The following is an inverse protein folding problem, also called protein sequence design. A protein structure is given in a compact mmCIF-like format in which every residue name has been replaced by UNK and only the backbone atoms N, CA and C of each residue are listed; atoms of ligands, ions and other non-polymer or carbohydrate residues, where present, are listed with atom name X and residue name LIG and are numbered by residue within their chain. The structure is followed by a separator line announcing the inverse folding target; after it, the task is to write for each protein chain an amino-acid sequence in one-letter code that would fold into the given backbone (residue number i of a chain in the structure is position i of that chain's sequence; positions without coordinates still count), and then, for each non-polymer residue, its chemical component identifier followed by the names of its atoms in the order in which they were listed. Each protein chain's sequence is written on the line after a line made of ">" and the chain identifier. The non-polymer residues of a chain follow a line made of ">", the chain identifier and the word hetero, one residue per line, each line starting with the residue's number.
data_IF_780059266876
#
_entry.id   IF_780059266876
#
_cell.length_a   1.000
_cell.length_b   1.000
_cell.length_c   1.000
_cell.angle_alpha   90.00
_cell.angle_beta   90.00
_cell.angle_gamma   90.00
#
_symmetry.space_group_name_H-M   'P 1'
#
loop_
_entity.id
_entity.type
_entity.pdbx_description
1 polymer ?
#
# COMPACT_ATOMS: atom_id res chain seq x y z
N UNK A 1 -9.36 -29.38 26.80
CA UNK A 1 -9.86 -29.82 25.40
C UNK A 1 -9.50 -28.50 24.48
N UNK A 2 -8.76 -28.82 23.21
CA UNK A 2 -8.16 -28.08 22.11
C UNK A 2 -9.34 -27.23 22.01
N UNK A 3 -9.26 -25.78 22.26
CA UNK A 3 -10.26 -24.94 21.84
C UNK A 3 -10.49 -25.03 20.23
N UNK A 4 -9.24 -25.24 19.47
CA UNK A 4 -9.29 -25.01 18.14
C UNK A 4 -9.94 -26.38 17.54
N UNK A 5 -10.14 -27.08 17.60
CA UNK A 5 -10.34 -28.92 17.39
C UNK A 5 -11.61 -28.15 16.21
N UNK A 6 -12.47 -27.61 16.87
CA UNK A 6 -13.91 -27.39 16.24
C UNK A 6 -13.70 -26.41 15.14
N UNK A 7 -12.39 -25.65 15.13
CA UNK A 7 -12.08 -24.83 13.73
C UNK A 7 -11.41 -25.51 12.70
N UNK A 8 -10.85 -26.99 13.39
CA UNK A 8 -10.10 -27.02 11.91
C UNK A 8 -10.86 -28.08 11.40
N UNK A 9 -11.96 -28.52 12.09
CA UNK A 9 -13.13 -29.74 11.45
C UNK A 9 -14.39 -29.15 10.61
N UNK A 10 -13.92 -27.83 10.54
CA UNK A 10 -14.66 -27.05 9.13
C UNK A 10 -14.18 -27.08 8.11
N UNK A 11 -13.50 -27.94 7.60
CA UNK A 11 -13.38 -28.30 5.91
C UNK A 11 -13.92 -27.32 4.77
N UNK A 12 -15.41 -27.42 5.12
CA UNK A 12 -16.30 -27.04 4.02
C UNK A 12 -17.48 -26.35 5.41
N UNK A 13 -17.64 -25.03 5.93
CA UNK A 13 -18.91 -24.92 6.31
C UNK A 13 -20.31 -24.69 5.75
N UNK A 14 -21.45 -25.09 6.03
CA UNK A 14 -22.99 -24.91 5.27
C UNK A 14 -22.56 -23.37 4.63
N UNK A 15 -23.85 -22.83 4.12
CA UNK A 15 -23.99 -21.89 3.32
C UNK A 15 -24.21 -20.91 4.67
N UNK A 16 -25.66 -20.97 5.62
CA UNK A 16 -25.82 -20.81 6.41
C UNK A 16 -25.10 -20.27 7.25
N UNK A 17 -23.96 -20.90 7.86
CA UNK A 17 -22.47 -20.75 8.78
C UNK A 17 -21.93 -19.17 7.63
N UNK A 18 -21.50 -19.83 6.74
CA UNK A 18 -20.75 -18.66 6.32
C UNK A 18 -21.59 -17.22 5.80
N UNK A 19 -22.70 -17.16 5.93
CA UNK A 19 -23.39 -16.07 5.60
C UNK A 19 -23.89 -15.37 6.99
N UNK A 20 -23.78 -16.26 8.00
CA UNK A 20 -23.91 -15.94 9.79
C UNK A 20 -22.36 -15.22 9.80
N UNK A 21 -21.37 -15.76 9.30
CA UNK A 21 -20.30 -15.30 9.57
C UNK A 21 -19.63 -13.49 8.87
N UNK A 22 -20.26 -13.78 7.64
CA UNK A 22 -20.29 -12.65 7.28
C UNK A 22 -21.03 -11.37 7.38
N UNK A 23 -22.21 -11.55 7.86
CA UNK A 23 -23.20 -10.69 8.35
C UNK A 23 -22.23 -9.91 9.69
N UNK A 24 -21.49 -11.11 10.44
CA UNK A 24 -20.70 -10.67 11.71
C UNK A 24 -19.41 -9.40 11.40
N UNK A 25 -18.84 -9.95 10.17
CA UNK A 25 -17.50 -9.05 9.70
C UNK A 25 -18.29 -7.65 9.16
N UNK A 26 -19.38 -7.61 8.40
CA UNK A 26 -19.73 -6.64 7.70
C UNK A 26 -20.68 -5.75 8.33
N UNK A 27 -20.66 -6.21 9.90
CA UNK A 27 -21.65 -5.42 11.01
C UNK A 27 -21.19 -3.61 10.91
N UNK A 28 -21.99 -2.73 11.42
CA UNK A 28 -21.94 -1.60 10.98
C UNK A 28 -20.94 -0.98 11.64
N UNK A 29 -20.61 -1.40 13.41
CA UNK A 29 -19.58 -1.13 14.45
C UNK A 29 -18.59 -1.76 14.43
N UNK A 30 -18.03 -2.72 12.97
CA UNK A 30 -16.96 -3.59 12.42
C UNK A 30 -15.86 -4.10 13.68
N UNK A 31 -16.62 -4.52 14.83
CA UNK A 31 -16.06 -4.68 15.91
C UNK A 31 -14.89 -5.73 15.79
N UNK A 32 -15.49 -6.73 14.75
CA UNK A 32 -14.34 -7.69 14.76
C UNK A 32 -13.45 -7.71 14.03
N UNK A 33 -13.97 -6.51 12.95
CA UNK A 33 -12.72 -6.24 12.21
C UNK A 33 -11.49 -5.69 12.99
N UNK A 34 -12.61 -4.58 13.93
CA UNK A 34 -10.85 -4.09 14.89
C UNK A 34 -10.57 -5.23 15.54
N UNK A 35 -11.15 -6.12 16.50
CA UNK A 35 -10.27 -7.29 17.27
C UNK A 35 -9.18 -7.57 16.61
N UNK A 36 -9.50 -8.08 15.16
CA UNK A 36 -8.69 -8.70 14.75
C UNK A 36 -7.04 -7.48 14.38
N UNK A 37 -7.35 -6.53 13.96
CA UNK A 37 -6.17 -5.86 14.09
C UNK A 37 -5.49 -5.65 15.25
N UNK A 38 -6.36 -5.27 16.15
CA UNK A 38 -5.58 -5.36 17.71
C UNK A 38 -4.92 -6.22 18.26
N UNK A 39 -5.16 -7.66 17.69
CA UNK A 39 -4.61 -8.73 18.17
C UNK A 39 -3.51 -8.48 17.16
N UNK A 40 -3.05 -8.96 15.99
CA UNK A 40 -2.21 -9.15 15.00
C UNK A 40 -1.22 -8.44 15.13
N UNK A 41 0.04 -8.96 14.89
CA UNK A 41 1.56 -8.51 14.86
C UNK A 41 1.59 -8.06 13.48
N UNK A 42 2.81 -6.93 13.45
CA UNK A 42 2.87 -5.80 11.95
C UNK A 42 2.41 -6.95 10.41
N UNK A 43 3.45 -8.21 10.75
CA UNK A 43 3.22 -8.77 9.53
C UNK A 43 1.55 -9.65 9.10
N UNK A 44 0.66 -9.71 9.98
CA UNK A 44 -0.64 -10.25 10.18
C UNK A 44 -1.14 -9.38 10.14
N UNK A 45 -0.89 -7.92 10.60
CA UNK A 45 -1.91 -6.82 9.65
C UNK A 45 -2.46 -6.47 8.28
N UNK A 46 -0.72 -6.43 7.60
CA UNK A 46 -0.75 -6.81 5.90
C UNK A 46 -1.67 -7.68 5.59
N UNK A 47 -1.59 -8.85 5.97
CA UNK A 47 -2.30 -9.65 5.73
C UNK A 47 -4.14 -10.01 5.99
N UNK A 48 -4.15 -9.37 7.00
CA UNK A 48 -5.47 -9.24 7.71
C UNK A 48 -6.07 -7.78 6.38
N UNK A 49 -5.62 -6.53 6.56
CA UNK A 49 -5.74 -5.82 5.73
C UNK A 49 -6.38 -6.11 4.12
N UNK A 50 -5.39 -7.13 3.66
CA UNK A 50 -5.69 -7.34 1.88
C UNK A 50 -6.99 -8.34 2.22
N UNK A 51 -7.35 -9.13 3.29
CA UNK A 51 -8.24 -10.38 3.44
C UNK A 51 -9.53 -9.78 3.53
N UNK A 52 -9.67 -8.86 4.43
CA UNK A 52 -10.78 -8.19 5.23
C UNK A 52 -11.13 -6.92 4.17
N UNK A 53 -10.39 -6.30 3.07
CA UNK A 53 -10.47 -5.02 2.07
C UNK A 53 -11.58 -5.95 0.96
N UNK A 54 -10.43 -6.88 0.19
CA UNK A 54 -11.08 -8.03 -0.29
C UNK A 54 -12.45 -8.36 -0.40
N UNK A 55 -12.83 -9.12 1.13
CA UNK A 55 -14.07 -9.21 1.54
C UNK A 55 -15.04 -8.07 1.44
N UNK A 56 -14.71 -7.35 2.02
CA UNK A 56 -15.68 -6.19 2.18
C UNK A 56 -15.96 -5.70 0.27
N UNK A 57 -14.57 -5.32 -0.82
CA UNK A 57 -14.94 -5.50 -1.67
C UNK A 57 -16.37 -6.20 -2.43
N UNK A 58 -16.21 -7.49 -2.12
CA UNK A 58 -17.22 -8.29 -2.71
C UNK A 58 -18.51 -8.37 -1.88
N UNK A 59 -18.11 -7.39 -1.31
CA UNK A 59 -19.83 -6.23 -0.66
C UNK A 59 -20.25 -5.36 -1.16
N UNK A 60 -19.38 -4.77 -1.80
CA UNK A 60 -19.34 -3.33 -2.42
C UNK A 60 -19.71 -2.26 -1.03
N UNK A 61 -18.50 -2.57 -0.26
CA UNK A 61 -18.60 -1.90 1.30
C UNK A 61 -17.06 -1.84 1.56
N UNK A 62 -16.14 -1.76 0.78
CA UNK A 62 -14.78 -1.20 0.90
C UNK A 62 -14.46 0.28 0.78
N UNK A 63 -15.06 1.11 0.39
CA UNK A 63 -15.71 2.50 0.16
C UNK A 63 -15.75 2.69 1.76
N UNK A 64 -16.86 2.16 2.52
CA UNK A 64 -17.28 2.39 3.52
C UNK A 64 -16.32 1.89 4.61
N UNK A 65 -15.78 0.50 4.46
CA UNK A 65 -14.57 0.35 5.88
C UNK A 65 -13.15 1.76 5.50
N UNK A 66 -13.07 1.65 4.42
CA UNK A 66 -12.11 3.18 4.47
C UNK A 66 -12.17 4.20 4.60
N UNK A 67 -13.60 4.61 4.88
CA UNK A 67 -13.97 5.72 5.99
C UNK A 67 -14.14 5.87 7.18
N UNK A 68 -14.64 4.23 7.74
CA UNK A 68 -13.99 3.79 8.75
C UNK A 68 -12.66 4.16 9.47
N UNK A 69 -12.14 3.60 9.06
CA UNK A 69 -9.84 3.35 8.83
C UNK A 69 -9.70 4.71 9.36
N UNK A 70 -10.33 5.79 8.39
CA UNK A 70 -9.29 6.56 8.58
C UNK A 70 -10.07 7.36 9.25
N UNK A 71 -11.49 7.65 9.80
CA UNK A 71 -12.32 8.46 11.51
C UNK A 71 -11.68 7.88 12.28
N UNK A 72 -11.27 6.54 12.18
CA UNK A 72 -10.85 6.33 13.69
C UNK A 72 -9.46 6.99 13.46
N UNK A 73 -8.24 6.40 12.82
CA UNK A 73 -7.02 7.19 12.91
C UNK A 73 -6.98 8.28 13.21
N UNK A 74 -7.98 9.56 12.95
CA UNK A 74 -7.99 10.73 12.77
C UNK A 74 -8.76 10.86 14.06
N UNK A 75 -9.24 10.52 14.93
CA UNK A 75 -9.97 10.80 15.99
C UNK A 75 -9.28 10.28 17.26
N UNK A 76 -8.36 9.17 17.07
CA UNK A 76 -6.82 8.46 17.91
C UNK A 76 -5.47 9.07 17.63
N UNK A 77 -5.39 10.31 16.66
CA UNK A 77 -4.41 10.87 16.57
C UNK A 77 -4.30 12.22 17.51
N UNK A 78 -3.00 12.21 18.43
CA UNK A 78 -2.81 13.45 18.78
C UNK A 78 -1.92 14.18 18.12
N UNK A 79 -1.67 14.19 17.52
CA UNK A 79 -1.01 15.57 16.48
C UNK A 79 -1.07 14.88 14.97
N UNK A 80 -1.52 16.04 14.12
CA UNK A 80 -1.32 16.01 12.85
C UNK A 80 -0.07 15.62 11.83
N UNK A 81 0.80 16.02 12.56
CA UNK A 81 2.12 15.64 11.91
C UNK A 81 2.39 13.90 12.09
N UNK A 82 1.85 13.23 13.08
CA UNK A 82 1.91 11.46 13.17
C UNK A 82 0.82 11.23 12.32
N UNK A 83 -0.24 11.78 11.88
CA UNK A 83 -1.52 11.31 10.91
C UNK A 83 -1.23 10.05 10.04
N UNK A 84 -1.50 8.99 9.71
CA UNK A 84 -1.43 7.69 8.92
C UNK A 84 0.40 7.52 8.68
N UNK A 85 1.24 8.06 9.61
CA UNK A 85 3.43 8.09 9.61
C UNK A 85 3.04 6.77 10.45
N UNK A 86 1.91 5.93 11.48
CA UNK A 86 2.05 4.67 12.08
C UNK A 86 1.78 4.26 11.56
N UNK A 87 2.81 2.75 12.08
CA UNK A 87 1.99 1.01 11.18
C UNK A 87 1.02 0.55 11.94
N UNK A 88 -0.17 1.40 11.40
CA UNK A 88 -1.58 0.71 12.01
C UNK A 88 -2.42 0.31 11.30
N UNK A 89 -3.72 0.00 11.63
CA UNK A 89 -4.58 -0.57 10.67
C UNK A 89 -5.29 0.25 9.94
N UNK A 90 -5.23 1.50 9.68
CA UNK A 90 -5.83 2.43 8.48
C UNK A 90 -4.49 2.59 7.83
N UNK A 91 -3.35 2.83 7.81
CA UNK A 91 -2.28 3.04 7.14
C UNK A 91 -1.95 1.88 6.18
N UNK A 92 -2.09 0.59 6.93
CA UNK A 92 -2.21 -0.70 6.44
C UNK A 92 -3.02 -0.84 5.26
N UNK A 93 -4.31 -0.62 6.06
CA UNK A 93 -5.52 -1.00 4.69
C UNK A 93 -5.75 0.10 3.98
N UNK A 94 -4.89 1.58 4.00
CA UNK A 94 -4.58 2.28 2.74
C UNK A 94 -3.63 1.73 1.90
N UNK A 95 -2.81 1.34 2.29
CA UNK A 95 -2.20 0.82 1.57
C UNK A 95 -2.35 -0.18 0.63
N UNK A 96 -3.11 -1.44 1.22
CA UNK A 96 -3.84 -2.45 0.32
C UNK A 96 -4.39 -1.78 -0.67
N UNK A 97 -5.60 -1.36 -0.29
CA UNK A 97 -6.07 -0.08 -1.23
C UNK A 97 -5.74 0.36 -2.13
N UNK A 98 -4.62 1.26 -2.26
CA UNK A 98 -3.71 1.42 -3.22
C UNK A 98 -3.49 0.56 -4.16
N UNK A 99 -3.18 -0.05 -3.28
CA UNK A 99 -1.91 -1.10 -4.00
C UNK A 99 -2.90 -2.37 -5.11
N UNK A 100 -4.55 -2.28 -4.18
CA UNK A 100 -5.55 -2.94 -5.53
C UNK A 100 -6.16 -2.17 -6.39
N UNK A 101 -6.75 -1.20 -6.26
CA UNK A 101 -7.24 -0.09 -7.18
C UNK A 101 -5.97 0.75 -7.84
N UNK A 102 -5.22 1.50 -6.96
CA UNK A 102 -4.21 2.18 -7.73
C UNK A 102 -3.20 1.75 -8.78
N UNK A 103 -3.18 0.21 -8.91
CA UNK A 103 -1.89 -0.40 -9.77
C UNK A 103 -1.90 -0.38 -10.94
N UNK A 104 -3.12 -0.50 -11.91
CA UNK A 104 -3.46 0.39 -12.77
C UNK A 104 -3.00 1.93 -13.23
N UNK A 105 -3.48 2.48 -12.09
CA UNK A 105 -3.06 4.03 -12.31
C UNK A 105 -1.46 3.87 -12.67
N UNK A 106 -0.91 3.37 -11.60
CA UNK A 106 0.87 3.75 -11.35
C UNK A 106 0.80 2.98 -12.33
N UNK A 107 1.09 2.20 -12.91
CA UNK A 107 1.57 1.26 -14.08
C UNK A 107 1.11 2.33 -15.53
N UNK A 108 0.23 2.85 -15.47
CA UNK A 108 -0.03 3.74 -16.80
C UNK A 108 0.93 5.23 -16.66
N UNK A 109 1.01 5.73 -15.68
CA UNK A 109 1.71 7.11 -14.98
C UNK A 109 3.29 6.96 -15.09
N UNK A 110 3.86 5.60 -14.62
CA UNK A 110 5.54 5.49 -14.20
C UNK A 110 5.99 4.53 -15.22
N UNK A 111 5.08 3.83 -15.40
CA UNK A 111 5.91 2.41 -16.37
C UNK A 111 6.94 2.88 -17.35
N UNK A 112 6.90 3.78 -17.95
CA UNK A 112 7.92 3.94 -19.11
C UNK A 112 8.95 4.75 -18.51
N UNK A 113 8.76 5.84 -17.70
CA UNK A 113 9.68 6.99 -16.73
C UNK A 113 10.23 5.26 -16.16
N UNK A 114 9.80 4.55 -15.29
CA UNK A 114 10.74 3.08 -14.45
C UNK A 114 11.78 2.56 -15.69
N UNK A 115 11.30 1.96 -16.93
CA UNK A 115 11.73 1.06 -17.58
C UNK A 115 12.95 2.12 -18.03
N UNK A 116 12.26 3.57 -18.63
CA UNK A 116 13.56 4.21 -19.08
C UNK A 116 14.97 4.52 -18.37
N UNK A 117 14.96 4.33 -17.26
CA UNK A 117 15.50 4.67 -15.90
C UNK A 117 16.74 3.40 -15.95
N UNK A 118 15.79 2.25 -15.67
CA UNK A 118 16.66 0.74 -16.45
C UNK A 118 17.27 0.45 -16.92
N UNK A 119 16.76 1.15 -18.34
CA UNK A 119 17.57 0.66 -19.47
C UNK A 119 19.13 1.51 -19.72
N UNK A 120 18.43 2.99 -19.73
CA UNK A 120 19.45 3.44 -19.35
C UNK A 120 20.74 3.22 -18.22
N UNK A 121 20.52 2.92 -17.42
CA UNK A 121 21.24 2.04 -16.87
C UNK A 121 22.07 0.86 -16.98
N UNK A 122 21.27 -0.16 -17.38
CA UNK A 122 22.00 -1.01 -17.83
C UNK A 122 22.70 -0.90 -19.25
N UNK A 123 21.98 -0.23 -20.21
CA UNK A 123 22.77 0.27 -21.79
C UNK A 123 24.17 1.08 -21.39
N UNK A 124 24.12 1.75 -20.28
CA UNK A 124 25.39 2.99 -19.95
C UNK A 124 25.93 2.67 -18.24
N UNK A 125 27.16 2.13 -18.25
CA UNK A 125 27.60 1.92 -16.82
C UNK A 125 27.65 3.27 -16.36
N UNK A 126 27.98 4.58 -17.00
CA UNK A 126 28.46 5.43 -16.50
C UNK A 126 27.36 6.31 -16.10
N UNK A 127 26.13 5.81 -16.38
CA UNK A 127 24.57 6.40 -16.61
C UNK A 127 24.23 6.15 -14.59
N UNK A 128 24.29 7.39 -13.65
CA UNK A 128 23.55 7.14 -12.17
C UNK A 128 22.92 8.39 -11.94
N UNK A 129 22.05 8.17 -11.06
CA UNK A 129 21.34 9.52 -10.14
C UNK A 129 22.08 9.81 -8.95
N UNK A 130 23.14 8.50 -8.49
CA UNK A 130 24.20 8.79 -7.09
C UNK A 130 24.93 9.94 -7.08
N UNK A 131 24.49 10.92 -6.11
CA UNK A 131 25.00 12.50 -6.23
C UNK A 131 26.37 12.90 -4.88
N UNK A 132 26.28 11.22 -3.91
CA UNK A 132 26.64 11.24 -2.63
C UNK A 132 28.32 10.64 -3.33
N UNK A 133 28.77 11.90 -3.27
CA UNK A 133 30.63 11.58 -3.87
C UNK A 133 31.38 10.57 -3.21
N UNK A 134 30.73 10.04 -1.89
CA UNK A 134 31.08 9.11 -0.65
C UNK A 134 31.05 7.43 -1.45
N UNK A 135 29.95 7.80 -2.40
CA UNK A 135 29.87 6.50 -2.61
C UNK A 135 30.31 6.41 -4.06
N UNK A 136 30.47 7.10 -4.63
CA UNK A 136 31.17 7.08 -5.84
C UNK A 136 32.39 6.46 -5.55
N UNK A 137 33.09 5.87 -6.67
CA UNK A 137 34.41 5.17 -7.05
C UNK A 137 35.29 6.73 -7.35
N UNK A 138 36.54 6.55 -7.32
CA UNK A 138 37.55 7.85 -7.50
C UNK A 138 37.62 8.11 -9.23
N UNK A 139 37.22 7.31 -9.97
CA UNK A 139 37.02 7.46 -11.41
C UNK A 139 35.80 7.79 -11.44
N UNK A 140 34.75 8.00 -10.63
CA UNK A 140 32.90 8.18 -11.32
C UNK A 140 33.00 9.54 -10.45
N UNK A 141 34.16 10.30 -9.84
CA UNK A 141 33.33 11.63 -9.02
C UNK A 141 32.99 12.83 -9.99
N UNK A 142 33.90 12.63 -11.02
CA UNK A 142 34.03 13.75 -12.04
C UNK A 142 32.24 14.16 -12.30
N UNK A 143 31.45 13.04 -12.42
CA UNK A 143 30.49 12.73 -12.87
C UNK A 143 28.98 12.76 -12.00
N UNK A 144 29.23 13.62 -10.72
CA UNK A 144 28.39 14.38 -10.06
C UNK A 144 27.29 15.51 -10.50
N UNK A 145 28.02 15.85 -11.16
CA UNK A 145 26.83 17.02 -11.57
C UNK A 145 26.03 16.71 -12.94
N UNK A 146 26.70 15.38 -13.62
CA UNK A 146 25.54 14.65 -14.45
C UNK A 146 24.98 13.79 -13.89
N UNK A 147 25.24 12.67 -12.84
CA UNK A 147 24.29 12.12 -12.10
C UNK A 147 22.90 13.43 -11.44
N UNK A 148 23.20 14.49 -10.51
CA UNK A 148 22.52 15.71 -10.53
C UNK A 148 21.54 15.54 -11.95
N UNK A 149 21.32 16.13 -12.81
CA UNK A 149 20.90 16.37 -13.92
C UNK A 149 20.08 15.23 -14.03
N UNK A 150 20.65 13.81 -14.14
CA UNK A 150 20.37 12.64 -14.47
C UNK A 150 18.87 12.63 -13.35
N UNK A 151 19.02 12.68 -12.00
CA UNK A 151 18.05 12.36 -10.96
C UNK A 151 17.30 13.88 -10.75
N UNK A 152 17.77 15.05 -11.75
CA UNK A 152 16.59 16.13 -11.34
C UNK A 152 15.44 16.04 -12.47
N UNK A 153 15.92 15.54 -14.20
CA UNK A 153 15.27 15.06 -15.03
C UNK A 153 14.51 14.05 -14.82
N UNK A 154 14.27 13.13 -14.30
CA UNK A 154 13.97 11.85 -13.83
C UNK A 154 12.64 12.17 -13.01
N UNK A 155 13.20 13.43 -12.10
CA UNK A 155 11.95 13.14 -10.91
C UNK A 155 11.17 14.83 -11.53
N UNK A 156 11.81 15.01 -12.34
CA UNK A 156 10.56 16.24 -13.35
C UNK A 156 9.81 15.49 -13.98
N UNK A 157 10.47 14.49 -14.31
CA UNK A 157 9.16 13.80 -15.63
C UNK A 157 8.03 12.93 -14.86
N UNK A 158 8.54 12.33 -13.50
CA UNK A 158 8.25 11.65 -12.66
C UNK A 158 6.59 12.54 -12.13
N UNK A 159 6.99 13.64 -11.56
CA UNK A 159 6.03 14.87 -11.46
C UNK A 159 5.19 14.91 -12.65
N UNK A 160 5.67 15.61 -13.68
CA UNK A 160 4.83 15.72 -14.70
C UNK A 160 4.31 15.11 -14.94
N UNK A 161 4.29 13.55 -15.12
CA UNK A 161 3.56 12.70 -15.73
C UNK A 161 2.57 12.40 -14.42
N UNK A 162 2.00 12.34 -12.89
CA UNK A 162 1.19 12.46 -12.23
C UNK A 162 0.77 13.33 -12.27
N UNK A 163 1.16 14.69 -12.16
CA UNK A 163 -0.08 15.85 -12.39
C UNK A 163 -0.97 15.76 -13.93
N UNK A 164 0.06 15.23 -15.01
CA UNK A 164 -0.54 15.15 -16.46
C UNK A 164 -1.88 14.17 -16.19
N UNK A 165 -1.76 13.27 -15.34
CA UNK A 165 -2.53 12.14 -15.32
C UNK A 165 -3.57 12.12 -14.11
N UNK A 166 -3.88 13.13 -13.28
CA UNK A 166 -4.77 13.29 -12.13
C UNK A 166 -6.04 12.97 -12.25
N UNK A 167 -6.78 13.04 -13.61
CA UNK A 167 -8.32 12.73 -13.85
C UNK A 167 -7.95 11.01 -13.95
N UNK A 168 -7.00 10.66 -14.19
CA UNK A 168 -7.33 9.00 -13.85
C UNK A 168 -7.22 8.13 -13.06
N UNK A 169 -6.79 9.17 -12.16
CA UNK A 169 -7.07 8.49 -10.16
C UNK A 169 -8.39 7.54 -10.37
N UNK A 170 -8.64 6.53 -10.14
CA UNK A 170 -9.92 5.64 -9.79
C UNK A 170 -10.54 6.08 -8.76
#
# INVERSE_FOLDING_TARGET
>A
ADPLAGFRALANPDQDTVEMLAKLILDDDLSIVWGLFLSGTPKDLESIASIVLKFFDQHERELYLMKQAITKEVQLTNASATLFRQNNFASKLLSCYSKRFGLAYIKTVLYDTIINVCLNHQNNEDWSCEIDERKLSDDKKHLVERNYDHLKSTTAEIIQRIFANKEAVP
#
